data_IF_031001459309
#
_entry.id   IF_031001459309
#
_cell.length_a   1.000
_cell.length_b   1.000
_cell.length_c   1.000
_cell.angle_alpha   90.00
_cell.angle_beta   90.00
_cell.angle_gamma   90.00
#
_symmetry.space_group_name_H-M   'P 1'
#
loop_
_entity.id
_entity.type
_entity.pdbx_description
1 polymer ?
#
# COMPACT_ATOMS: atom_id res chain seq x y z
N UNK A 1 55.07 -31.22 60.53
CA UNK A 1 54.54 -30.18 60.41
C UNK A 1 55.16 -28.66 59.75
N UNK A 2 55.54 -28.25 59.15
CA UNK A 2 56.27 -26.71 58.85
C UNK A 2 55.37 -26.06 57.47
N UNK A 3 54.97 -25.00 58.30
CA UNK A 3 53.70 -23.90 58.13
C UNK A 3 54.62 -23.46 57.01
N UNK A 4 54.66 -23.30 55.17
CA UNK A 4 55.53 -22.58 54.44
C UNK A 4 54.44 -21.06 54.60
N UNK A 5 55.30 -19.83 54.93
CA UNK A 5 54.63 -18.83 55.34
C UNK A 5 54.84 -18.01 53.86
N UNK A 6 54.10 -17.97 53.08
CA UNK A 6 54.04 -17.20 51.59
C UNK A 6 53.90 -15.75 51.70
N UNK A 7 54.97 -15.78 51.25
CA UNK A 7 55.55 -14.28 51.34
C UNK A 7 54.68 -13.07 50.21
N UNK A 8 53.99 -13.14 49.77
CA UNK A 8 53.35 -12.60 48.68
C UNK A 8 52.37 -11.45 48.76
N UNK A 9 52.98 -10.28 49.53
CA UNK A 9 52.65 -9.19 50.04
C UNK A 9 53.25 -7.98 49.22
N UNK A 10 54.38 -8.21 48.51
CA UNK A 10 54.58 -6.54 47.74
C UNK A 10 53.82 -6.82 46.65
N UNK A 11 53.24 -5.73 46.97
CA UNK A 11 52.29 -5.10 45.92
C UNK A 11 52.89 -4.49 44.89
N UNK A 12 52.93 -4.83 43.51
CA UNK A 12 54.08 -4.39 42.64
C UNK A 12 54.16 -2.70 42.46
N UNK A 13 55.04 -2.29 42.98
CA UNK A 13 54.97 -0.30 42.65
C UNK A 13 54.27 -0.17 41.49
N UNK A 14 53.52 1.03 41.90
CA UNK A 14 52.54 1.62 41.38
C UNK A 14 53.28 2.50 40.50
N UNK A 15 53.25 2.25 39.17
CA UNK A 15 53.91 2.90 37.98
C UNK A 15 53.83 4.42 37.84
N UNK A 16 54.25 5.24 38.48
CA UNK A 16 54.27 6.31 38.04
C UNK A 16 53.77 7.02 37.16
N UNK A 17 52.10 6.64 36.40
CA UNK A 17 51.52 6.99 35.37
C UNK A 17 52.40 8.56 35.06
N UNK A 18 53.08 8.79 34.22
CA UNK A 18 53.38 10.13 33.65
C UNK A 18 52.10 11.03 33.68
N UNK A 19 52.03 12.09 34.41
CA UNK A 19 51.13 13.17 34.03
C UNK A 19 50.95 13.81 33.05
N UNK A 20 50.05 13.94 32.64
CA UNK A 20 49.61 14.58 31.17
C UNK A 20 50.48 15.88 30.89
N UNK A 21 51.56 16.61 30.11
CA UNK A 21 51.98 17.55 29.81
C UNK A 21 51.02 18.22 29.70
N UNK A 22 50.74 19.31 30.67
CA UNK A 22 49.76 20.27 30.00
C UNK A 22 50.59 21.30 28.83
N UNK A 23 49.74 21.46 27.73
CA UNK A 23 50.72 21.96 26.79
C UNK A 23 49.78 23.57 26.60
N UNK A 24 50.41 24.22 26.45
CA UNK A 24 50.36 26.00 27.01
C UNK A 24 49.58 25.75 24.95
N UNK A 25 48.28 26.39 24.74
CA UNK A 25 48.22 26.78 23.80
C UNK A 25 48.19 28.33 23.87
N UNK A 26 48.54 28.71 22.53
CA UNK A 26 48.64 30.25 22.67
C UNK A 26 47.86 30.83 21.44
N UNK A 27 46.70 31.72 21.64
CA UNK A 27 45.93 32.13 20.88
C UNK A 27 46.93 32.94 19.75
N UNK A 28 47.00 32.39 18.59
CA UNK A 28 47.29 33.22 17.38
C UNK A 28 46.55 34.33 17.28
N UNK A 29 45.34 34.47 17.24
CA UNK A 29 45.21 35.35 16.56
C UNK A 29 43.92 35.73 17.56
N UNK A 30 43.16 37.02 17.18
CA UNK A 30 43.06 37.89 18.23
C UNK A 30 40.90 37.55 17.50
N UNK A 31 41.17 37.16 16.05
CA UNK A 31 39.77 36.84 15.41
C UNK A 31 39.05 35.35 14.97
N UNK A 32 38.46 35.35 14.89
CA UNK A 32 37.90 33.77 14.27
C UNK A 32 38.20 33.80 13.07
N UNK A 33 39.46 32.89 12.85
CA UNK A 33 39.74 32.24 11.44
C UNK A 33 39.05 31.59 10.35
N UNK A 34 37.47 31.19 10.95
CA UNK A 34 36.67 30.52 9.59
C UNK A 34 35.38 30.37 10.70
N UNK A 35 34.19 30.47 9.83
CA UNK A 35 32.91 30.13 10.78
C UNK A 35 32.28 29.28 9.74
N UNK A 36 32.19 28.00 10.11
CA UNK A 36 31.29 26.91 9.49
C UNK A 36 30.00 26.97 10.24
N UNK A 37 28.89 27.36 8.35
CA UNK A 37 27.68 27.05 8.57
C UNK A 37 27.01 25.43 8.24
N UNK A 38 26.47 24.91 9.00
CA UNK A 38 26.62 23.79 8.65
C UNK A 38 24.58 23.86 8.64
N UNK A 39 24.74 23.26 7.20
CA UNK A 39 22.91 23.79 6.94
C UNK A 39 22.20 22.45 7.04
N UNK A 40 21.42 22.27 7.09
CA UNK A 40 21.02 20.74 7.81
C UNK A 40 19.56 20.90 6.45
N UNK A 41 19.41 19.33 6.24
CA UNK A 41 17.67 19.05 5.92
C UNK A 41 16.71 18.31 6.52
N UNK A 42 15.53 18.61 6.62
CA UNK A 42 14.31 17.75 7.01
C UNK A 42 15.01 16.28 6.75
N UNK A 43 14.79 14.95 7.36
CA UNK A 43 15.19 13.68 6.47
C UNK A 43 14.27 13.70 5.36
N UNK A 44 12.80 13.69 5.05
CA UNK A 44 12.26 13.96 4.32
C UNK A 44 12.70 14.34 3.17
N UNK A 45 13.21 15.86 3.15
CA UNK A 45 13.91 16.45 2.17
C UNK A 45 14.81 15.83 1.64
N UNK A 46 16.12 14.99 2.33
CA UNK A 46 17.11 14.74 2.43
C UNK A 46 16.56 13.73 1.18
N UNK A 47 15.48 12.78 1.66
CA UNK A 47 14.99 11.72 0.79
C UNK A 47 14.74 12.21 -0.41
N UNK A 48 13.46 13.20 -0.78
CA UNK A 48 13.15 13.69 -1.90
C UNK A 48 14.27 13.93 -2.59
N UNK A 49 15.48 14.85 -1.99
CA UNK A 49 16.70 14.78 -2.96
C UNK A 49 17.38 13.46 -3.21
N UNK A 50 17.27 12.69 -3.26
CA UNK A 50 18.02 10.99 -2.98
C UNK A 50 19.14 11.14 -2.14
N UNK A 51 19.72 11.89 -1.54
CA UNK A 51 20.74 12.21 -1.05
C UNK A 51 21.26 10.95 -0.01
N UNK A 52 19.20 10.31 1.07
CA UNK A 52 19.37 9.42 1.63
C UNK A 52 18.43 8.63 0.75
N UNK A 53 18.45 6.94 1.03
CA UNK A 53 17.90 6.54 0.37
C UNK A 53 16.30 6.55 1.13
N UNK A 54 14.98 6.36 0.05
CA UNK A 54 13.77 6.89 -0.19
C UNK A 54 13.64 5.47 0.80
N UNK A 55 12.57 5.60 1.55
CA UNK A 55 11.57 4.26 2.13
C UNK A 55 10.88 3.63 0.90
N UNK A 56 11.23 2.07 0.87
CA UNK A 56 10.68 1.79 -0.44
C UNK A 56 8.97 2.11 -0.39
N UNK A 57 8.75 2.34 -2.18
CA UNK A 57 7.57 2.17 -2.32
C UNK A 57 6.61 0.97 -1.72
N UNK A 58 5.94 1.42 -1.09
CA UNK A 58 4.47 -0.04 -0.32
C UNK A 58 4.21 -0.61 -1.75
N UNK A 59 3.99 -2.03 -1.32
CA UNK A 59 3.46 -2.80 -2.69
C UNK A 59 2.51 -2.40 -3.23
N UNK A 60 1.98 -2.24 -4.20
CA UNK A 60 -0.05 -2.25 -4.89
C UNK A 60 -0.39 -3.28 -4.53
N UNK A 61 -2.01 -2.86 -4.03
CA UNK A 61 -2.67 -3.44 -3.67
C UNK A 61 -2.92 -4.57 -4.84
N UNK A 62 -2.73 -4.86 -5.93
CA UNK A 62 -3.28 -5.55 -6.81
C UNK A 62 -1.71 -6.79 -7.15
N UNK A 63 -0.56 -6.05 -6.33
CA UNK A 63 0.24 -7.47 -6.17
C UNK A 63 0.64 -8.34 -4.95
N UNK A 64 -0.38 -7.98 -4.30
CA UNK A 64 -0.31 -8.15 -2.62
C UNK A 64 -1.26 -9.98 -2.66
N UNK A 65 -0.83 -11.00 -2.15
CA UNK A 65 -1.24 -12.18 -2.17
C UNK A 65 -2.92 -11.91 -1.56
N UNK A 66 -3.93 -12.45 -2.40
CA UNK A 66 -5.21 -11.86 -2.06
C UNK A 66 -5.94 -12.39 -0.47
N UNK A 67 -4.62 -13.62 0.02
CA UNK A 67 -5.41 -14.14 1.32
C UNK A 67 -4.70 -13.23 2.80
N UNK A 68 -3.49 -12.76 2.27
CA UNK A 68 -3.10 -11.43 2.84
C UNK A 68 -3.76 -9.75 3.29
N UNK A 69 -4.76 -9.87 2.06
CA UNK A 69 -5.39 -8.62 2.28
C UNK A 69 -6.36 -8.44 3.40
N UNK A 70 -6.36 -7.38 4.18
CA UNK A 70 -7.47 -6.64 4.27
C UNK A 70 -8.85 -6.40 4.12
N UNK A 71 -9.89 -6.21 4.72
CA UNK A 71 -11.30 -5.92 3.99
C UNK A 71 -11.53 -4.86 3.62
N UNK A 72 -11.18 -3.88 4.04
CA UNK A 72 -10.60 -2.27 3.75
C UNK A 72 -10.01 -2.23 2.44
N UNK A 73 -8.86 -2.99 2.30
CA UNK A 73 -7.65 -2.98 1.19
C UNK A 73 -8.57 -3.96 -0.30
N UNK A 74 -9.28 -4.90 0.35
CA UNK A 74 -10.00 -5.29 -0.53
C UNK A 74 -11.30 -4.94 -1.38
N UNK A 75 -11.61 -4.12 -0.58
CA UNK A 75 -13.20 -3.22 -0.73
C UNK A 75 -12.79 -2.25 -2.22
N UNK A 76 -11.03 -1.71 -1.28
CA UNK A 76 -10.74 -0.44 -2.02
C UNK A 76 -10.22 -1.25 -3.21
N UNK A 77 -10.13 -2.70 -3.67
CA UNK A 77 -9.26 -3.19 -4.82
C UNK A 77 -10.58 -3.23 -5.48
N UNK A 78 -11.61 -3.83 -5.31
CA UNK A 78 -12.78 -4.10 -6.14
C UNK A 78 -13.17 -2.88 -6.58
N UNK A 79 -13.37 -1.49 -5.96
CA UNK A 79 -13.44 -0.43 -6.59
C UNK A 79 -12.84 0.20 -7.51
N UNK A 80 -11.89 -0.08 -7.45
CA UNK A 80 -10.49 -0.20 -8.51
C UNK A 80 -10.95 -0.51 -9.91
N UNK A 81 -11.23 -1.82 -9.46
CA UNK A 81 -11.52 -2.90 -10.92
C UNK A 81 -12.50 -2.41 -11.11
N UNK A 82 -13.79 -1.89 -10.42
CA UNK A 82 -14.56 -1.60 -11.16
C UNK A 82 -14.61 -0.32 -11.56
N UNK A 83 -14.35 0.38 -11.52
CA UNK A 83 -14.21 1.63 -12.38
C UNK A 83 -13.21 2.07 -13.74
N UNK A 84 -12.12 0.91 -13.49
CA UNK A 84 -11.35 0.12 -14.70
C UNK A 84 -12.37 -0.26 -15.90
N UNK A 85 -13.10 -1.46 -15.20
CA UNK A 85 -14.35 -1.84 -16.20
C UNK A 85 -15.07 -1.06 -16.83
N UNK A 86 -15.72 0.05 -16.47
CA UNK A 86 -16.48 1.19 -16.82
C UNK A 86 -15.67 1.84 -17.68
N UNK A 87 -15.09 2.64 -17.11
CA UNK A 87 -14.04 3.16 -18.59
C UNK A 87 -13.40 2.44 -19.40
N UNK A 88 -13.26 1.19 -19.75
CA UNK A 88 -12.89 0.24 -20.94
C UNK A 88 -14.74 -0.06 -21.80
N UNK A 89 -15.66 -0.32 -20.96
CA UNK A 89 -16.74 0.03 -21.68
C UNK A 89 -17.32 1.02 -22.41
N UNK A 90 -17.10 2.29 -21.75
CA UNK A 90 -17.34 3.69 -22.25
C UNK A 90 -16.20 3.80 -23.58
N UNK A 91 -14.85 2.97 -23.77
CA UNK A 91 -14.47 3.33 -25.04
C UNK A 91 -14.55 2.34 -26.28
N UNK A 92 -15.57 1.57 -25.66
CA UNK A 92 -15.91 0.64 -26.97
C UNK A 92 -17.42 1.51 -27.31
N UNK A 93 -17.08 1.80 -28.52
CA UNK A 93 -18.03 2.36 -29.44
C UNK A 93 -19.20 1.16 -29.75
N UNK A 94 -20.25 0.79 -29.18
CA UNK A 94 -21.48 -0.33 -29.56
C UNK A 94 -22.12 0.63 -31.17
N UNK A 95 -21.70 -0.52 -32.32
CA UNK A 95 -22.68 0.10 -33.17
C UNK A 95 -23.99 -0.78 -33.03
N UNK A 96 -24.78 -0.22 -33.33
CA UNK A 96 -26.61 0.29 -33.00
C UNK A 96 -26.85 -0.81 -34.37
N UNK A 97 -26.66 -2.02 -34.23
CA UNK A 97 -27.44 -2.89 -35.37
C UNK A 97 -28.43 -2.97 -34.78
N UNK A 98 -29.58 -2.51 -35.14
CA UNK A 98 -30.87 -2.67 -35.05
C UNK A 98 -31.43 -3.54 -36.00
N UNK A 99 -30.75 -4.42 -36.17
CA UNK A 99 -31.34 -6.07 -37.19
C UNK A 99 -32.37 -6.70 -35.91
N UNK A 100 -33.64 -6.19 -35.68
CA UNK A 100 -34.55 -7.12 -35.42
C UNK A 100 -34.72 -8.80 -36.30
N UNK A 101 -33.98 -9.84 -34.85
CA UNK A 101 -33.43 -10.68 -35.42
C UNK A 101 -35.15 -11.57 -35.65
N UNK A 102 -34.87 -11.60 -36.60
CA UNK A 102 -36.74 -12.18 -36.96
C UNK A 102 -36.56 -13.88 -36.20
N UNK A 103 -36.84 -14.30 -35.67
CA UNK A 103 -37.77 -15.15 -34.74
C UNK A 103 -37.94 -16.33 -35.76
N UNK A 104 -36.83 -17.22 -36.29
CA UNK A 104 -37.49 -18.28 -37.45
C UNK A 104 -38.40 -19.22 -36.86
N UNK A 105 -39.37 -19.25 -36.70
CA UNK A 105 -40.51 -20.53 -35.93
C UNK A 105 -39.57 -22.05 -36.51
N UNK A 106 -38.48 -22.82 -35.89
CA UNK A 106 -38.42 -24.05 -35.83
C UNK A 106 -40.20 -24.70 -36.11
N UNK A 107 -40.55 -25.06 -37.55
CA UNK A 107 -41.18 -26.16 -37.44
C UNK A 107 -41.19 -27.79 -36.96
N UNK A 108 -41.56 -27.26 -35.86
CA UNK A 108 -41.66 -29.05 -35.13
C UNK A 108 -42.90 -29.33 -36.12
N UNK A 109 -42.83 -30.60 -36.77
CA UNK A 109 -43.64 -31.34 -37.20
C UNK A 109 -44.43 -32.29 -35.97
N UNK A 110 -45.79 -31.94 -36.13
CA UNK A 110 -46.68 -32.79 -34.79
C UNK A 110 -46.15 -34.28 -34.45
N UNK A 111 -45.46 -34.92 -33.80
CA UNK A 111 -45.82 -35.92 -33.22
C UNK A 111 -46.75 -35.52 -31.86
N UNK A 112 -47.93 -36.12 -32.21
CA UNK A 112 -49.05 -35.94 -30.49
C UNK A 112 -48.31 -37.14 -29.72
N UNK A 113 -48.99 -37.47 -28.49
CA UNK A 113 -48.45 -37.55 -27.00
C UNK A 113 -47.55 -36.44 -26.49
N UNK A 114 -48.36 -35.93 -25.49
CA UNK A 114 -48.32 -35.82 -23.93
C UNK A 114 -49.01 -34.58 -23.68
N UNK A 115 -50.06 -34.64 -22.79
CA UNK A 115 -50.21 -34.12 -21.86
C UNK A 115 -50.60 -32.24 -21.87
N UNK A 116 -51.82 -32.20 -21.87
CA UNK A 116 -52.81 -30.73 -21.45
C UNK A 116 -52.30 -30.05 -19.73
N UNK A 117 -51.23 -29.81 -19.99
CA UNK A 117 -51.42 -28.76 -19.06
C UNK A 117 -50.82 -26.91 -19.39
N UNK A 118 -52.20 -26.28 -18.99
CA UNK A 118 -52.85 -24.96 -18.27
C UNK A 118 -52.42 -24.08 -19.01
N UNK A 119 -52.85 -23.36 -19.83
CA UNK A 119 -52.68 -21.55 -20.21
C UNK A 119 -52.64 -21.44 -18.82
N UNK A 120 -51.09 -20.41 -18.71
CA UNK A 120 -51.19 -19.60 -17.58
C UNK A 120 -51.09 -18.28 -18.18
N UNK A 121 -52.14 -18.12 -17.38
CA UNK A 121 -53.32 -16.19 -17.35
C UNK A 121 -51.74 -15.04 -17.23
N UNK A 122 -51.32 -14.56 -18.17
CA UNK A 122 -50.69 -13.46 -17.68
C UNK A 122 -51.04 -12.85 -16.17
N UNK A 123 -50.58 -12.64 -15.41
CA UNK A 123 -50.93 -11.55 -14.52
C UNK A 123 -50.34 -10.22 -14.69
N UNK A 124 -51.12 -9.52 -14.48
CA UNK A 124 -50.86 -7.60 -14.85
C UNK A 124 -49.76 -7.06 -14.01
N UNK A 125 -49.07 -6.55 -14.46
CA UNK A 125 -47.88 -6.00 -13.73
C UNK A 125 -48.73 -4.91 -13.00
N UNK A 126 -47.90 -5.06 -11.76
CA UNK A 126 -48.27 -3.69 -10.77
C UNK A 126 -47.31 -2.62 -11.13
N UNK A 127 -47.77 -1.64 -11.14
CA UNK A 127 -46.70 -0.44 -11.36
C UNK A 127 -46.21 0.04 -10.56
N UNK A 128 -44.79 0.15 -10.13
CA UNK A 128 -44.42 0.51 -9.07
C UNK A 128 -44.13 2.53 -9.46
N UNK A 129 -45.08 2.94 -8.40
CA UNK A 129 -44.57 4.78 -8.58
C UNK A 129 -43.59 4.70 -7.75
N UNK A 130 -42.20 5.34 -8.26
CA UNK A 130 -40.77 5.66 -7.84
C UNK A 130 -41.13 6.94 -7.38
N UNK A 131 -40.87 7.34 -6.37
CA UNK A 131 -41.07 8.35 -5.79
C UNK A 131 -39.48 9.46 -6.30
N UNK A 132 -39.87 10.73 -6.92
CA UNK A 132 -38.36 11.34 -7.25
C UNK A 132 -38.19 12.60 -6.17
N UNK A 133 -36.68 11.93 -5.34
CA UNK A 133 -36.49 12.71 -4.41
C UNK A 133 -35.35 14.02 -4.51
N UNK A 134 -35.51 14.11 -5.43
CA UNK A 134 -34.62 15.48 -5.99
C UNK A 134 -35.49 17.05 -6.33
N UNK A 135 -36.39 17.31 -5.21
CA UNK A 135 -37.39 18.50 -4.74
C UNK A 135 -36.97 18.43 -2.99
N UNK A 136 -36.19 19.12 -3.10
CA UNK A 136 -35.47 19.60 -1.94
C UNK A 136 -35.09 21.34 -2.02
#
# INVERSE_FOLDING_TARGET
>A
MAMQFNANRRGAPRELRKSPKRTISKKVDRTLVATFIFKYRSKNALQVLGVIPRSPSPVPLEARDPTSLSHEEAVELIRRQQVQLDAANVKIKKENTEVAGKFIPFKREARDYLGAIGGSRKRARQEVVTIDLTDD
#
